data_IF_757572643124
#
_entry.id   IF_757572643124
#
_cell.length_a   1.000
_cell.length_b   1.000
_cell.length_c   1.000
_cell.angle_alpha   90.00
_cell.angle_beta   90.00
_cell.angle_gamma   90.00
#
_symmetry.space_group_name_H-M   'P 1'
#
loop_
_entity.id
_entity.type
_entity.pdbx_description
1 polymer ?
#
# COMPACT_ATOMS: atom_id res chain seq x y z
N UNK A 1 56.50 11.16 42.52
CA UNK A 1 55.84 10.66 42.72
C UNK A 1 53.93 10.52 42.48
N UNK A 2 54.07 11.83 43.08
CA UNK A 2 52.46 12.59 43.14
C UNK A 2 51.65 12.93 41.91
N UNK A 3 52.32 13.17 40.72
CA UNK A 3 51.53 13.51 39.57
C UNK A 3 50.97 12.23 39.06
N UNK A 4 51.92 11.17 38.96
CA UNK A 4 51.45 9.85 38.26
C UNK A 4 50.41 9.20 39.06
N UNK A 5 50.21 9.59 40.53
CA UNK A 5 48.58 9.15 41.03
C UNK A 5 47.26 10.10 40.34
N UNK A 6 47.48 11.29 40.30
CA UNK A 6 46.59 12.19 40.15
C UNK A 6 46.11 11.87 38.64
N UNK A 7 47.06 11.55 37.64
CA UNK A 7 46.75 11.47 35.59
C UNK A 7 45.85 9.95 36.04
N UNK A 8 46.46 8.74 36.93
CA UNK A 8 45.80 7.54 37.20
C UNK A 8 44.14 7.77 37.26
N UNK A 9 43.90 8.38 38.50
CA UNK A 9 42.64 8.79 39.07
C UNK A 9 41.66 10.01 37.92
N UNK A 10 42.23 10.71 37.72
CA UNK A 10 41.40 11.49 36.01
C UNK A 10 41.38 10.46 35.20
N UNK A 11 42.00 9.48 34.26
CA UNK A 11 41.76 8.35 33.58
C UNK A 11 41.31 7.23 34.01
N UNK A 12 40.78 7.24 35.10
CA UNK A 12 39.82 6.40 35.79
C UNK A 12 38.20 6.23 35.53
N UNK A 13 38.09 8.11 36.06
CA UNK A 13 36.87 8.86 35.78
C UNK A 13 36.38 8.90 34.23
N UNK A 14 37.75 9.37 34.11
CA UNK A 14 37.19 9.83 32.16
C UNK A 14 36.48 7.94 31.07
N UNK A 15 36.98 7.10 31.89
CA UNK A 15 36.88 5.40 31.41
C UNK A 15 35.29 5.42 32.25
N UNK A 16 34.98 5.73 33.12
CA UNK A 16 33.80 5.44 33.92
C UNK A 16 32.81 6.10 33.47
N UNK A 17 32.86 7.71 32.97
CA UNK A 17 31.77 8.51 32.32
C UNK A 17 31.67 7.97 31.00
N UNK A 18 32.70 7.34 30.47
CA UNK A 18 31.86 6.90 28.76
C UNK A 18 31.46 5.34 28.73
N UNK A 19 31.73 4.68 30.18
CA UNK A 19 30.76 3.78 30.51
C UNK A 19 29.85 4.38 31.09
N UNK A 20 29.43 5.02 31.88
CA UNK A 20 28.04 5.33 32.17
C UNK A 20 27.43 5.82 31.09
N UNK A 21 27.83 6.47 30.50
CA UNK A 21 27.00 6.88 28.70
C UNK A 21 26.86 6.02 28.16
N UNK A 22 26.83 4.67 27.78
CA UNK A 22 26.59 3.52 27.53
C UNK A 22 25.60 2.57 27.78
N UNK A 23 25.30 3.56 29.49
CA UNK A 23 24.34 2.33 29.80
C UNK A 23 23.10 3.14 29.84
N UNK A 24 22.94 4.66 29.62
CA UNK A 24 21.93 5.45 29.82
C UNK A 24 21.35 5.90 28.55
N UNK A 25 21.79 5.56 27.24
CA UNK A 25 21.40 5.68 26.60
C UNK A 25 20.64 4.58 25.70
N UNK A 26 20.94 3.13 25.84
CA UNK A 26 19.89 2.19 25.76
C UNK A 26 18.54 2.49 26.68
N UNK A 27 18.73 3.01 28.24
CA UNK A 27 17.72 3.26 29.15
C UNK A 27 16.97 4.66 28.63
N UNK A 28 17.28 5.27 28.02
CA UNK A 28 16.39 6.59 27.41
C UNK A 28 15.36 5.85 26.65
N UNK A 29 15.94 5.60 25.10
CA UNK A 29 15.78 4.60 24.28
C UNK A 29 14.76 3.59 24.58
N UNK A 30 14.90 2.40 25.40
CA UNK A 30 13.89 1.66 25.82
C UNK A 30 12.54 2.67 26.86
N UNK A 31 12.69 3.62 27.47
CA UNK A 31 11.87 3.99 28.19
C UNK A 31 11.04 5.31 26.37
N UNK A 32 11.76 5.51 26.00
CA UNK A 32 11.23 6.40 25.06
C UNK A 32 10.23 5.05 23.48
N UNK A 33 10.66 3.78 23.40
CA UNK A 33 10.34 2.86 23.40
C UNK A 33 8.85 2.16 23.75
N UNK A 34 8.85 2.48 25.04
CA UNK A 34 7.83 1.67 25.95
C UNK A 34 6.52 2.63 25.53
N UNK A 35 6.62 4.00 25.07
CA UNK A 35 4.93 4.65 24.99
C UNK A 35 4.51 3.88 23.31
N UNK A 36 5.68 3.24 22.73
CA UNK A 36 5.25 2.50 21.37
C UNK A 36 4.86 1.42 21.63
N UNK A 37 5.19 0.21 22.89
CA UNK A 37 4.95 -0.80 22.88
C UNK A 37 3.76 -1.38 24.14
N UNK A 38 3.15 -1.49 22.95
CA UNK A 38 1.51 -2.23 23.98
C UNK A 38 0.46 -0.74 24.56
N UNK A 39 0.08 -0.35 23.81
CA UNK A 39 -1.08 0.00 23.76
C UNK A 39 -2.17 -0.86 23.02
N UNK A 40 -3.05 -1.40 24.08
CA UNK A 40 -4.13 -2.36 22.85
C UNK A 40 -4.76 -1.67 22.08
N UNK A 41 -4.22 -1.17 21.23
CA UNK A 41 -5.03 -0.96 19.88
C UNK A 41 -6.14 -1.49 19.81
N UNK A 42 -7.46 -0.88 19.24
CA UNK A 42 -8.52 -1.61 19.48
C UNK A 42 -8.67 -1.15 17.67
N UNK A 43 -8.64 -2.03 17.04
CA UNK A 43 -8.69 -2.53 15.57
C UNK A 43 -9.95 -2.29 14.77
N UNK A 44 -10.45 -1.22 14.57
CA UNK A 44 -12.42 -1.97 14.06
C UNK A 44 -11.51 -1.20 12.85
N UNK A 45 -12.12 -2.34 11.92
CA UNK A 45 -11.99 -2.79 10.12
C UNK A 45 -13.31 -2.31 9.63
N UNK A 46 -13.58 -1.38 8.77
CA UNK A 46 -14.58 -1.04 8.34
C UNK A 46 -14.29 -1.36 6.82
N UNK A 47 -15.44 -1.60 6.29
CA UNK A 47 -15.61 -2.14 4.75
C UNK A 47 -15.97 -1.23 3.97
N UNK A 48 -15.40 -0.82 2.74
CA UNK A 48 -16.12 0.44 1.52
C UNK A 48 -17.40 0.33 1.26
N UNK A 49 -18.01 -1.01 1.62
CA UNK A 49 -19.48 -0.84 1.48
C UNK A 49 -19.66 -0.96 -0.28
N UNK A 50 -21.10 -1.27 -0.80
CA UNK A 50 -21.27 -1.60 -1.89
C UNK A 50 -21.19 -0.22 -2.96
N UNK A 51 -21.12 -0.38 -4.21
CA UNK A 51 -21.24 0.58 -5.37
C UNK A 51 -22.62 1.28 -5.44
N UNK A 52 -22.71 2.67 -5.21
CA UNK A 52 -23.91 3.46 -5.20
C UNK A 52 -24.07 3.86 -6.40
N UNK A 53 -22.76 4.39 -7.29
CA UNK A 53 -22.79 5.24 -8.37
C UNK A 53 -21.61 4.65 -9.02
N UNK A 54 -21.89 4.62 -10.88
CA UNK A 54 -20.72 4.33 -11.68
C UNK A 54 -20.65 5.50 -12.68
N UNK A 55 -19.73 6.46 -12.62
CA UNK A 55 -19.96 7.16 -13.58
C UNK A 55 -18.69 7.08 -14.75
N UNK A 56 -18.59 7.07 -16.29
CA UNK A 56 -18.06 6.79 -17.29
C UNK A 56 -17.00 8.03 -17.13
N UNK A 57 -15.49 8.30 -17.31
CA UNK A 57 -14.52 9.17 -17.77
C UNK A 57 -14.39 8.96 -19.26
N UNK A 58 -13.63 9.84 -19.89
CA UNK A 58 -13.21 9.68 -21.25
C UNK A 58 -11.76 8.67 -21.53
N UNK A 59 -11.45 7.86 -20.13
CA UNK A 59 -9.97 7.32 -20.41
C UNK A 59 -10.80 6.46 -19.67
N UNK A 60 -11.82 5.64 -18.98
CA UNK A 60 -11.91 4.96 -17.83
C UNK A 60 -13.51 5.09 -16.72
N UNK A 61 -13.48 4.96 -16.10
CA UNK A 61 -14.72 4.79 -15.25
C UNK A 61 -13.98 5.24 -13.72
N UNK A 62 -15.01 6.22 -12.82
CA UNK A 62 -15.11 6.26 -11.35
C UNK A 62 -16.60 5.90 -10.81
N UNK A 63 -15.60 5.15 -9.51
CA UNK A 63 -16.65 4.96 -8.77
C UNK A 63 -16.93 5.49 -7.43
N UNK A 64 -18.36 5.56 -7.09
CA UNK A 64 -18.73 5.83 -5.77
C UNK A 64 -19.31 5.09 -5.14
N UNK A 65 -18.62 5.04 -3.97
CA UNK A 65 -19.11 3.88 -2.62
C UNK A 65 -19.78 5.14 -1.39
N UNK A 66 -20.35 4.23 -0.26
CA UNK A 66 -20.69 5.11 0.70
C UNK A 66 -19.27 6.05 1.54
N UNK A 67 -18.12 6.14 1.42
CA UNK A 67 -17.68 7.01 2.17
C UNK A 67 -15.93 6.78 1.70
N UNK A 68 -16.04 6.72 0.03
CA UNK A 68 -15.01 6.34 -0.94
C UNK A 68 -14.98 6.58 -2.04
N UNK A 69 -14.32 6.88 -2.94
CA UNK A 69 -14.40 6.94 -4.41
C UNK A 69 -12.76 6.11 -5.16
N UNK A 70 -13.25 5.03 -5.92
CA UNK A 70 -12.12 4.58 -7.08
C UNK A 70 -12.60 5.36 -8.59
N UNK A 71 -11.09 5.85 -8.74
CA UNK A 71 -11.03 6.21 -10.51
C UNK A 71 -9.96 5.29 -11.07
N UNK A 72 -10.76 4.60 -12.05
CA UNK A 72 -9.73 3.78 -12.63
C UNK A 72 -9.86 4.15 -13.76
N UNK A 73 -8.78 4.72 -14.41
CA UNK A 73 -7.98 5.46 -15.74
C UNK A 73 -7.45 4.81 -16.43
N UNK A 74 -7.47 3.96 -17.85
CA UNK A 74 -6.52 3.42 -18.91
C UNK A 74 -5.53 4.56 -19.25
N UNK A 75 -4.30 4.17 -19.31
CA UNK A 75 -3.38 5.24 -19.77
C UNK A 75 -2.36 4.38 -20.92
N UNK A 76 -2.50 3.38 -21.43
CA UNK A 76 -2.25 2.49 -22.37
C UNK A 76 -3.18 0.97 -22.52
N UNK A 77 -3.00 0.29 -23.07
CA UNK A 77 -3.59 -0.84 -23.37
C UNK A 77 -3.50 -1.57 -22.39
N UNK A 78 -2.23 -1.80 -21.72
CA UNK A 78 -1.53 -2.28 -20.75
C UNK A 78 -1.51 -1.93 -19.13
N UNK A 79 -2.16 -0.75 -18.84
CA UNK A 79 -1.89 0.28 -17.92
C UNK A 79 -2.77 0.91 -17.64
N UNK A 80 -2.97 0.60 -16.67
CA UNK A 80 -4.13 1.28 -15.81
C UNK A 80 -3.68 1.92 -14.56
N UNK A 81 -4.10 3.42 -14.67
CA UNK A 81 -3.91 4.41 -12.94
C UNK A 81 -5.32 3.57 -12.07
N UNK A 82 -5.06 3.21 -11.38
CA UNK A 82 -6.17 2.84 -10.05
C UNK A 82 -5.60 4.26 -8.97
N UNK A 83 -7.05 4.82 -8.45
CA UNK A 83 -6.47 6.08 -7.13
C UNK A 83 -8.19 6.09 -6.09
N UNK A 84 -7.58 6.03 -5.54
CA UNK A 84 -8.20 5.71 -4.11
C UNK A 84 -9.03 6.91 -3.45
N UNK A 85 -10.29 7.17 -2.92
CA UNK A 85 -10.02 8.70 -2.01
C UNK A 85 -11.03 8.48 -1.18
N UNK A 86 -11.23 9.10 -0.13
CA UNK A 86 -10.09 10.20 0.38
C UNK A 86 -8.53 9.60 0.38
N UNK A 87 -7.80 10.21 -0.25
CA UNK A 87 -6.53 10.02 0.21
C UNK A 87 -5.75 10.90 -0.35
N UNK A 88 -4.52 10.97 -0.25
CA UNK A 88 -3.64 12.56 -1.01
C UNK A 88 -2.72 11.40 -2.12
N UNK A 89 -3.06 12.14 -3.23
CA UNK A 89 -2.06 11.25 -4.41
C UNK A 89 -0.48 11.32 -3.97
N UNK A 90 -0.02 10.06 -4.16
CA UNK A 90 1.41 10.34 -4.02
C UNK A 90 1.96 11.20 -5.54
N UNK A 91 2.87 12.10 -5.13
CA UNK A 91 3.63 12.71 -5.73
C UNK A 91 4.48 11.79 -7.03
N UNK A 92 4.05 11.89 -8.41
CA UNK A 92 4.29 10.90 -9.66
C UNK A 92 5.82 10.85 -9.78
N UNK A 93 6.88 10.63 -9.37
CA UNK A 93 7.86 11.03 -9.16
C UNK A 93 8.34 9.82 -10.39
N UNK A 94 7.82 9.11 -10.90
CA UNK A 94 8.51 7.76 -11.69
C UNK A 94 8.00 7.71 -13.04
N UNK A 95 6.82 8.41 -13.08
CA UNK A 95 6.20 8.99 -14.14
C UNK A 95 6.00 9.93 -15.08
N UNK A 96 7.09 10.08 -16.39
CA UNK A 96 7.33 11.13 -16.81
C UNK A 96 6.42 11.83 -17.85
N UNK A 97 5.48 11.09 -17.80
CA UNK A 97 4.31 11.38 -19.20
C UNK A 97 2.58 11.58 -18.48
N UNK A 98 2.51 12.81 -18.66
CA UNK A 98 0.89 13.64 -18.58
C UNK A 98 -0.17 13.42 -19.48
N UNK A 99 0.21 13.30 -20.22
CA UNK A 99 -0.83 13.05 -21.56
C UNK A 99 -0.26 11.94 -22.49
N UNK A 100 -1.64 11.35 -21.70
CA UNK A 100 -1.66 10.02 -22.43
C UNK A 100 -2.64 9.98 -23.67
N UNK A 101 -2.73 9.39 -24.27
CA UNK A 101 -4.02 9.25 -25.60
C UNK A 101 -5.07 8.24 -25.31
N UNK A 102 -6.35 8.58 -25.93
CA UNK A 102 -7.47 8.10 -25.56
C UNK A 102 -7.56 6.65 -25.97
N UNK A 103 -7.69 5.77 -25.08
CA UNK A 103 -8.21 4.29 -25.61
C UNK A 103 -9.19 3.71 -25.87
N UNK A 104 -9.13 3.19 -26.53
CA UNK A 104 -10.96 2.21 -26.91
C UNK A 104 -10.71 1.86 -25.65
N UNK A 105 -11.90 2.08 -24.79
CA UNK A 105 -12.37 0.88 -23.58
C UNK A 105 -13.84 0.18 -23.77
N UNK A 106 -14.09 -0.90 -23.96
CA UNK A 106 -15.04 -1.34 -23.45
C UNK A 106 -15.00 -1.15 -21.88
N UNK A 107 -16.74 -0.84 -21.92
CA UNK A 107 -16.96 -0.78 -20.34
C UNK A 107 -18.53 -1.74 -20.88
N UNK A 108 -18.71 -2.70 -19.90
CA UNK A 108 -20.04 -3.94 -19.15
C UNK A 108 -20.47 -3.97 -18.00
N UNK A 109 -21.35 -3.72 -17.70
CA UNK A 109 -21.58 -4.21 -16.22
C UNK A 109 -22.59 -5.64 -16.19
N UNK A 110 -22.06 -6.36 -15.37
CA UNK A 110 -22.28 -8.08 -15.76
C UNK A 110 -22.52 -7.87 -13.90
N UNK A 111 -24.02 -8.15 -13.64
CA UNK A 111 -24.40 -8.55 -12.41
C UNK A 111 -23.78 -7.36 -11.59
N UNK A 112 -22.88 -8.01 -10.22
CA UNK A 112 -22.41 -7.67 -9.01
C UNK A 112 -21.53 -7.02 -9.44
N UNK A 113 -20.46 -6.78 -11.32
CA UNK A 113 -19.28 -6.96 -11.28
C UNK A 113 -19.61 -5.66 -12.40
N UNK A 114 -18.35 -4.58 -12.23
CA UNK A 114 -18.42 -3.75 -13.57
C UNK A 114 -16.51 -4.12 -14.34
N UNK A 115 -17.01 -4.53 -15.56
CA UNK A 115 -15.70 -4.84 -16.53
C UNK A 115 -15.67 -3.81 -17.35
N UNK A 116 -14.40 -3.74 -16.86
CA UNK A 116 -13.58 -2.63 -18.08
C UNK A 116 -12.40 -3.42 -18.84
N UNK A 117 -12.39 -3.40 -20.41
CA UNK A 117 -11.97 -4.03 -21.17
C UNK A 117 -11.10 -2.70 -22.19
N UNK A 118 -9.35 -3.12 -22.46
CA UNK A 118 -8.91 -2.60 -23.40
C UNK A 118 -8.86 -3.99 -24.63
N UNK A 119 -8.05 -3.79 -25.49
CA UNK A 119 -7.57 -4.88 -26.59
C UNK A 119 -6.12 -5.65 -25.78
N UNK A 120 -5.85 -5.77 -24.42
CA UNK A 120 -4.73 -6.59 -23.83
C UNK A 120 -4.99 -6.86 -22.08
N UNK A 121 -5.91 -5.71 -21.74
CA UNK A 121 -5.79 -6.02 -20.13
C UNK A 121 -7.30 -5.88 -19.81
N UNK A 122 -7.65 -6.73 -18.88
CA UNK A 122 -9.42 -6.51 -18.78
C UNK A 122 -9.21 -6.11 -17.16
N UNK A 123 -9.88 -5.32 -16.43
CA UNK A 123 -10.13 -5.17 -14.69
C UNK A 123 -11.83 -5.32 -14.47
N UNK A 124 -11.42 -6.17 -13.66
CA UNK A 124 -13.32 -6.69 -13.18
C UNK A 124 -13.33 -5.30 -12.19
N UNK A 125 -14.10 -4.50 -11.59
CA UNK A 125 -14.83 -3.93 -10.13
C UNK A 125 -15.86 -5.35 -9.51
N UNK A 126 -15.58 -5.88 -8.58
CA UNK A 126 -16.79 -6.39 -7.70
C UNK A 126 -17.75 -5.05 -7.27
N UNK A 127 -19.07 -5.24 -6.40
CA UNK A 127 -19.52 -4.36 -6.03
C UNK A 127 -19.03 -3.83 -4.44
N UNK A 128 -18.14 -4.59 -4.09
CA UNK A 128 -17.67 -4.50 -2.57
C UNK A 128 -16.25 -3.88 -2.89
N UNK A 129 -16.20 -3.11 -4.41
CA UNK A 129 -14.45 -2.73 -4.34
C UNK A 129 -13.14 -3.47 -4.39
N UNK A 130 -13.57 -4.69 -4.42
CA UNK A 130 -12.83 -5.49 -5.01
C UNK A 130 -12.24 -5.51 -6.57
N UNK A 131 -10.60 -5.69 -7.00
CA UNK A 131 -10.09 -5.29 -8.32
C UNK A 131 -9.86 -6.67 -8.32
N UNK A 132 -9.43 -6.97 -9.77
CA UNK A 132 -9.42 -7.99 -10.57
C UNK A 132 -8.51 -7.68 -11.84
N UNK A 133 -7.56 -7.70 -12.35
CA UNK A 133 -6.85 -7.81 -13.55
C UNK A 133 -6.54 -9.19 -14.35
N UNK A 134 -6.88 -9.18 -15.42
CA UNK A 134 -7.02 -10.44 -16.17
C UNK A 134 -6.04 -9.89 -17.66
N UNK A 135 -5.10 -10.47 -18.03
CA UNK A 135 -5.41 -10.35 -19.83
C UNK A 135 -6.07 -10.59 -20.74
N UNK A 136 -5.70 -10.71 -21.78
CA UNK A 136 -6.39 -10.95 -22.97
C UNK A 136 -7.42 -12.24 -23.13
N UNK A 137 -6.81 -13.06 -22.44
CA UNK A 137 -6.77 -14.84 -22.30
C UNK A 137 -7.68 -14.97 -20.63
N UNK A 138 -8.14 -13.80 -19.99
CA UNK A 138 -8.76 -14.40 -18.79
C UNK A 138 -7.69 -14.53 -17.47
N UNK A 139 -6.05 -14.92 -18.09
CA UNK A 139 -5.33 -15.32 -16.80
C UNK A 139 -5.46 -14.20 -16.14
N UNK A 140 -5.86 -14.83 -14.14
CA UNK A 140 -5.83 -13.57 -13.77
C UNK A 140 -3.64 -13.13 -12.90
N UNK A 141 -4.02 -11.91 -13.86
CA UNK A 141 -2.15 -11.17 -13.45
C UNK A 141 -2.52 -11.32 -11.57
N UNK A 142 -3.44 -10.10 -11.25
CA UNK A 142 -3.48 -9.85 -10.08
C UNK A 142 -4.77 -9.39 -9.25
N UNK A 143 -4.73 -9.76 -8.31
CA UNK A 143 -5.75 -9.47 -7.35
C UNK A 143 -5.96 -8.30 -6.35
N UNK A 144 -6.51 -7.49 -5.70
CA UNK A 144 -6.74 -6.38 -5.01
C UNK A 144 -8.06 -6.69 -4.68
N UNK A 145 -7.99 -6.62 -2.63
CA UNK A 145 -9.09 -6.73 -1.92
C UNK A 145 -9.92 -4.80 -1.94
N UNK A 146 -11.09 -5.07 -1.40
CA UNK A 146 -11.33 -3.87 -1.25
C UNK A 146 -10.78 -3.19 -0.01
N UNK A 147 -10.71 -1.66 -0.09
CA UNK A 147 -9.52 -1.04 1.02
C UNK A 147 -10.28 -1.41 2.16
N UNK A 148 -9.97 -1.41 3.49
CA UNK A 148 -10.43 -1.20 5.25
C UNK A 148 -10.39 -0.41 5.75
N UNK A 149 -11.01 0.35 5.99
CA UNK A 149 -10.84 1.75 7.29
C UNK A 149 -10.04 1.23 8.48
N UNK A 150 -8.77 1.44 8.77
CA UNK A 150 -8.64 0.66 9.82
C UNK A 150 -8.26 2.07 10.69
N UNK A 151 -9.51 1.93 12.18
CA UNK A 151 -9.79 2.69 13.10
C UNK A 151 -8.75 2.54 14.16
N UNK A 152 -7.76 2.54 14.57
CA UNK A 152 -6.65 2.41 15.82
C UNK A 152 -6.90 3.36 16.44
N UNK A 153 -7.82 3.18 17.92
CA UNK A 153 -7.61 3.72 18.64
C UNK A 153 -6.79 3.52 19.78
N UNK A 154 -6.05 4.41 20.27
CA UNK A 154 -5.56 4.25 21.53
C UNK A 154 -5.57 5.15 22.51
N UNK A 155 -5.46 5.21 23.94
CA UNK A 155 -5.37 6.21 24.52
C UNK A 155 -5.23 7.75 24.69
N UNK A 156 -3.75 7.60 23.64
CA UNK A 156 -2.81 8.99 23.54
C UNK A 156 -3.56 9.54 21.83
N UNK A 157 -3.99 8.39 21.05
CA UNK A 157 -3.90 8.51 19.35
C UNK A 157 -5.21 8.31 18.81
N UNK A 158 -6.14 9.08 18.35
CA UNK A 158 -7.07 8.67 17.17
C UNK A 158 -6.22 8.58 15.65
N UNK A 159 -6.10 7.56 15.52
CA UNK A 159 -5.40 7.43 13.73
C UNK A 159 -6.67 6.91 13.45
N UNK A 160 -7.32 7.76 12.46
CA UNK A 160 -7.71 6.86 11.26
C UNK A 160 -7.37 7.12 9.87
N UNK A 161 -7.32 5.36 8.89
CA UNK A 161 -7.26 5.73 7.74
C UNK A 161 -7.59 4.50 6.46
N UNK A 162 -7.42 4.41 5.50
CA UNK A 162 -7.76 3.52 4.74
C UNK A 162 -6.49 2.52 4.34
N UNK A 163 -6.95 1.03 4.42
CA UNK A 163 -5.58 0.09 4.34
C UNK A 163 -5.73 -0.23 2.82
N UNK A 164 -5.13 -0.43 2.01
CA UNK A 164 -5.49 -1.03 0.46
C UNK A 164 -4.29 -2.63 1.51
N UNK A 165 -5.05 -3.75 0.76
CA UNK A 165 -4.24 -5.24 0.68
C UNK A 165 -4.10 -5.89 -0.82
N UNK A 166 -3.26 -6.09 -1.14
CA UNK A 166 -3.10 -7.01 -2.36
C UNK A 166 -2.66 -8.32 -2.16
N UNK A 167 -3.44 -9.13 -2.71
CA UNK A 167 -3.21 -10.16 -2.58
C UNK A 167 -2.25 -10.95 -3.83
N UNK A 168 -0.92 -11.53 -3.44
CA UNK A 168 0.09 -12.50 -4.23
C UNK A 168 -1.11 -12.92 -5.05
N UNK A 169 -0.80 -13.37 -6.31
CA UNK A 169 -1.42 -14.27 -7.29
C UNK A 169 -0.03 -15.36 -7.20
N UNK A 170 0.26 -16.30 -6.64
CA UNK A 170 0.85 -17.39 -6.99
C UNK A 170 0.77 -17.71 -8.41
N UNK A 171 1.29 -17.50 -9.21
CA UNK A 171 2.11 -17.61 -10.35
C UNK A 171 2.72 -19.16 -10.28
N UNK A 172 2.16 -20.30 -10.42
CA UNK A 172 3.20 -21.17 -10.97
C UNK A 172 3.89 -21.39 -12.23
N UNK A 173 4.93 -20.89 -12.16
CA UNK A 173 5.81 -20.87 -13.51
C UNK A 173 6.09 -22.19 -13.67
N UNK A 174 5.17 -22.87 -14.92
CA UNK A 174 5.16 -23.67 -15.67
C UNK A 174 6.46 -23.36 -16.69
N UNK A 175 7.69 -23.70 -16.08
CA UNK A 175 8.65 -23.31 -17.01
C UNK A 175 8.63 -24.27 -18.08
N UNK A 176 8.21 -23.49 -19.56
CA UNK A 176 8.54 -24.10 -20.77
C UNK A 176 10.08 -24.54 -20.85
N UNK A 177 9.99 -25.69 -20.93
CA UNK A 177 11.41 -27.19 -21.13
C UNK A 177 11.23 -26.29 -23.17
N UNK A 178 12.28 -25.04 -23.53
CA UNK A 178 12.74 -25.17 -24.84
C UNK A 178 13.36 -26.38 -25.18
N UNK A 179 13.27 -27.45 -25.44
CA UNK A 179 13.62 -28.58 -26.23
C UNK A 179 14.19 -28.12 -27.48
N UNK A 180 15.60 -27.78 -27.91
CA UNK A 180 16.05 -28.32 -29.37
C UNK A 180 15.38 -28.89 -30.05
N UNK A 181 15.19 -28.73 -31.11
CA UNK A 181 14.90 -29.24 -31.94
C UNK A 181 15.60 -29.04 -33.34
N UNK A 182 16.45 -29.51 -34.32
CA UNK A 182 16.80 -29.48 -35.65
C UNK A 182 18.03 -28.61 -34.90
#
# INVERSE_FOLDING_TARGET
MKILKLLSINLRLIKLQRFLGSLIYPLQRDRLERQFRNSKTLEASEKAGNIIRAEQTAKGRHFYFKDLELEISFLRDDFVRVDWKPGVSPIPYAIACDDWSTIETTFQQQDERWVISSAVLKVNVSADGGLEFQDANGVILRKELSPRRQVRVSPRFKNEGWVHQAKKCSFTSTVLNFRKLG
#
